data_IF_816135306894
#
_entry.id   IF_816135306894
#
_cell.length_a   1.000
_cell.length_b   1.000
_cell.length_c   1.000
_cell.angle_alpha   90.00
_cell.angle_beta   90.00
_cell.angle_gamma   90.00
#
_symmetry.space_group_name_H-M   'P 1'
#
loop_
_entity.id
_entity.type
_entity.pdbx_description
1 polymer ?
#
# COMPACT_ATOMS: atom_id res chain seq x y z
N UNK A 1 10.96 22.34 1.14
CA UNK A 1 10.03 21.70 0.73
C UNK A 1 10.23 20.60 -0.26
N UNK A 2 10.09 19.24 0.36
CA UNK A 2 9.84 17.94 -0.35
C UNK A 2 8.67 17.35 -1.23
N UNK A 3 9.42 17.25 -2.55
CA UNK A 3 7.89 17.21 -3.53
C UNK A 3 7.88 15.33 -3.12
N UNK A 4 8.57 14.83 -2.80
CA UNK A 4 8.78 13.12 -2.04
C UNK A 4 7.45 13.21 -1.17
N UNK A 5 7.52 14.06 -0.20
CA UNK A 5 7.06 14.09 0.82
C UNK A 5 5.33 14.32 0.66
N UNK A 6 5.48 15.70 0.13
CA UNK A 6 3.94 15.86 -0.76
C UNK A 6 3.64 14.80 -1.06
N UNK A 7 3.90 13.94 -2.27
CA UNK A 7 3.51 13.20 -3.07
C UNK A 7 3.06 11.63 -1.91
N UNK A 8 4.09 11.69 -1.37
CA UNK A 8 3.74 10.19 -0.56
C UNK A 8 2.58 10.34 0.63
N UNK A 9 2.29 11.68 0.68
CA UNK A 9 1.17 12.51 1.71
C UNK A 9 -0.50 11.73 1.35
N UNK A 10 -0.17 12.00 -0.32
CA UNK A 10 -1.66 11.38 -1.40
C UNK A 10 -1.72 10.24 -0.85
N UNK A 11 -0.61 9.17 -0.21
CA UNK A 11 -1.24 7.91 -0.14
C UNK A 11 -1.56 7.50 1.42
N UNK A 12 -2.11 6.20 1.51
CA UNK A 12 -2.09 6.78 2.91
C UNK A 12 -0.88 5.69 3.63
N UNK A 13 -0.81 6.19 4.52
CA UNK A 13 0.49 5.23 5.41
C UNK A 13 0.56 4.20 6.16
N UNK A 14 -0.77 3.82 6.27
CA UNK A 14 -1.34 2.76 7.28
C UNK A 14 -2.80 2.12 6.27
N UNK A 15 -2.78 0.71 5.70
CA UNK A 15 -4.27 0.15 5.19
C UNK A 15 -4.41 -0.53 6.19
N UNK A 16 -5.77 -0.78 6.97
CA UNK A 16 -6.32 -2.32 7.46
C UNK A 16 -6.99 -2.51 6.42
N UNK A 17 -6.42 -4.08 6.73
CA UNK A 17 -6.84 -5.14 6.14
C UNK A 17 -7.29 -6.32 6.63
N UNK A 18 -8.52 -6.88 6.23
CA UNK A 18 -8.73 -8.74 6.92
C UNK A 18 -8.69 -9.64 5.45
N UNK A 19 -8.16 -10.41 5.47
CA UNK A 19 -8.29 -11.65 5.18
C UNK A 19 -9.09 -13.15 5.32
N UNK A 20 -9.48 -13.65 4.99
CA UNK A 20 -9.67 -15.07 5.02
C UNK A 20 -8.72 -16.40 5.06
N UNK A 21 -8.12 -16.79 6.41
CA UNK A 21 -7.42 -18.11 6.23
C UNK A 21 -7.70 -19.05 6.15
N UNK A 22 -6.70 -20.16 5.52
CA UNK A 22 -7.39 -21.66 5.41
C UNK A 22 -8.20 -21.92 6.94
N UNK A 23 -8.40 -21.75 7.78
CA UNK A 23 -9.73 -22.46 8.39
C UNK A 23 -10.93 -21.30 8.10
N UNK A 24 -11.06 -20.14 7.32
CA UNK A 24 -12.15 -19.62 7.11
C UNK A 24 -12.34 -18.77 7.95
N UNK A 25 -11.59 -18.73 9.15
CA UNK A 25 -11.64 -17.39 9.59
C UNK A 25 -11.16 -16.00 9.14
N UNK A 26 -11.81 -14.77 9.51
CA UNK A 26 -11.56 -13.55 9.63
C UNK A 26 -10.10 -13.56 10.08
N UNK A 27 -8.97 -12.97 9.54
CA UNK A 27 -7.91 -12.38 10.23
C UNK A 27 -7.51 -10.98 9.93
N UNK A 28 -7.17 -10.58 10.42
CA UNK A 28 -7.23 -8.76 10.27
C UNK A 28 -5.27 -8.18 10.53
N UNK A 29 -5.16 -7.44 9.12
CA UNK A 29 -3.48 -7.71 8.80
C UNK A 29 -3.44 -6.27 8.59
N UNK A 30 -2.51 -5.50 9.28
CA UNK A 30 -2.11 -3.99 8.75
C UNK A 30 -0.95 -4.37 7.72
N UNK A 31 -1.04 -3.10 6.33
CA UNK A 31 0.31 -3.16 5.79
C UNK A 31 0.39 -1.60 5.78
N UNK A 32 1.99 -1.27 5.36
CA UNK A 32 2.51 -0.17 5.60
C UNK A 32 2.61 0.08 4.28
N UNK A 33 2.94 1.18 3.97
CA UNK A 33 3.84 1.71 2.53
C UNK A 33 4.78 1.95 2.70
N UNK A 34 5.88 1.53 1.66
CA UNK A 34 7.27 1.17 1.92
C UNK A 34 7.89 1.52 0.43
N UNK A 35 8.61 2.49 0.00
CA UNK A 35 9.36 3.05 -0.91
C UNK A 35 10.95 2.74 -0.60
N UNK A 36 11.47 2.19 -1.65
CA UNK A 36 12.66 1.88 -1.58
C UNK A 36 13.39 2.47 -3.33
N UNK A 37 14.44 3.25 -3.05
CA UNK A 37 14.82 4.46 -3.97
C UNK A 37 16.39 3.61 -4.35
N UNK A 38 16.69 2.79 -3.76
CA UNK A 38 18.27 2.68 -3.87
C UNK A 38 17.95 1.55 -5.26
N UNK A 39 17.23 1.39 -5.87
CA UNK A 39 17.74 0.64 -7.46
C UNK A 39 17.33 1.90 -8.28
N UNK A 40 17.93 1.32 -9.40
CA UNK A 40 17.58 2.37 -10.97
C UNK A 40 16.22 2.50 -11.05
N UNK A 41 15.28 1.60 -10.34
CA UNK A 41 13.64 1.75 -10.53
C UNK A 41 13.34 2.77 -9.07
N UNK A 42 12.09 3.13 -8.79
CA UNK A 42 11.64 3.57 -7.94
C UNK A 42 10.86 2.33 -7.46
N UNK A 43 10.34 1.84 -5.97
CA UNK A 43 9.52 0.68 -5.65
C UNK A 43 8.64 1.43 -4.51
N UNK A 44 7.76 0.95 -4.79
CA UNK A 44 6.55 1.17 -3.67
C UNK A 44 5.57 -0.10 -3.27
N UNK A 45 5.38 -0.39 -2.21
CA UNK A 45 4.67 -0.97 -1.82
C UNK A 45 3.75 -0.84 -0.66
N UNK A 46 2.48 -1.80 -0.26
CA UNK A 46 2.02 -2.51 0.92
C UNK A 46 2.71 -3.64 1.67
N UNK A 47 3.05 -3.61 2.44
CA UNK A 47 3.17 -5.38 2.92
C UNK A 47 3.09 -4.86 4.74
N UNK A 48 2.79 -5.83 5.11
CA UNK A 48 3.01 -6.33 6.42
C UNK A 48 4.27 -5.85 6.71
N UNK A 49 4.58 -5.61 8.33
CA UNK A 49 5.74 -5.41 9.10
C UNK A 49 7.10 -6.13 8.75
N UNK A 50 6.71 -7.62 8.75
CA UNK A 50 7.80 -8.40 8.50
C UNK A 50 8.05 -8.57 7.21
N UNK A 51 6.99 -8.43 6.03
CA UNK A 51 7.38 -8.46 4.72
C UNK A 51 6.62 -9.52 4.08
N UNK A 52 6.01 -10.40 5.02
CA UNK A 52 5.30 -11.73 5.13
C UNK A 52 4.05 -11.71 3.76
N UNK A 53 3.54 -10.65 4.11
CA UNK A 53 2.20 -10.50 2.82
C UNK A 53 2.34 -8.87 2.19
N UNK A 54 2.41 -9.27 0.95
CA UNK A 54 2.37 -8.22 0.28
C UNK A 54 1.06 -7.56 -1.18
N UNK A 55 0.46 -6.56 -0.28
CA UNK A 55 -0.90 -6.13 -0.98
C UNK A 55 -0.81 -5.76 -1.89
N UNK A 56 0.46 -4.99 -2.40
CA UNK A 56 0.81 -4.19 -3.60
C UNK A 56 1.73 -3.56 -3.80
N UNK A 57 2.37 -3.82 -5.56
CA UNK A 57 3.53 -3.54 -5.35
C UNK A 57 4.08 -2.67 -6.67
N UNK A 58 4.66 -1.56 -6.86
CA UNK A 58 4.29 -0.81 -7.67
C UNK A 58 6.22 -0.42 -7.99
N UNK A 59 6.19 -0.71 -9.44
CA UNK A 59 7.67 -0.56 -10.00
C UNK A 59 7.49 0.68 -10.79
N UNK A 60 8.53 2.22 -10.73
CA UNK A 60 8.73 2.66 -11.90
C UNK A 60 9.49 3.44 -11.83
N UNK A 61 9.88 4.07 -13.34
CA UNK A 61 11.14 4.65 -13.53
C UNK A 61 11.43 6.26 -12.73
N UNK A 62 9.96 6.90 -12.58
CA UNK A 62 10.51 8.05 -11.45
C UNK A 62 9.18 7.95 -10.09
N UNK A 63 9.58 8.81 -9.10
CA UNK A 63 8.61 8.73 -8.27
C UNK A 63 7.47 9.00 -8.31
N UNK A 64 6.95 10.24 -8.90
CA UNK A 64 5.82 10.49 -9.46
C UNK A 64 4.92 9.45 -10.39
N UNK A 65 5.70 8.75 -11.51
CA UNK A 65 4.85 7.91 -11.88
C UNK A 65 4.15 6.46 -11.12
N UNK A 66 5.25 6.33 -10.01
CA UNK A 66 5.19 5.06 -9.09
C UNK A 66 3.94 5.88 -8.01
N UNK A 67 3.68 6.66 -7.71
CA UNK A 67 2.60 7.20 -6.77
C UNK A 67 1.50 7.29 -7.63
N UNK A 68 1.64 7.76 -8.97
CA UNK A 68 0.21 7.81 -10.23
C UNK A 68 0.13 6.54 -9.79
N UNK A 69 0.66 5.37 -10.22
CA UNK A 69 0.12 3.73 -10.07
C UNK A 69 -0.20 3.46 -9.26
N UNK A 70 0.10 3.51 -8.14
CA UNK A 70 -0.39 3.23 -6.93
C UNK A 70 -1.35 3.80 -6.14
N UNK A 71 -1.79 4.59 -6.59
CA UNK A 71 -3.06 5.78 -6.23
C UNK A 71 -4.23 4.80 -6.99
N UNK A 72 -3.61 4.56 -8.07
CA UNK A 72 -4.46 3.98 -9.02
C UNK A 72 -5.45 2.44 -8.28
N UNK A 73 -4.04 1.81 -8.29
CA UNK A 73 -3.85 -0.07 -7.29
C UNK A 73 -4.50 0.35 -6.67
N UNK A 74 -4.42 1.09 -5.26
CA UNK A 74 -5.12 1.66 -4.11
C UNK A 74 -6.41 1.66 -4.33
N UNK A 75 -7.08 2.45 -5.46
CA UNK A 75 -8.68 3.00 -5.26
C UNK A 75 -9.48 1.49 -6.72
N UNK A 76 -7.97 0.72 -6.91
CA UNK A 76 -8.93 -0.63 -7.84
C UNK A 76 -9.58 -1.44 -7.34
N UNK A 77 -8.25 -1.18 -5.57
CA UNK A 77 -8.30 -2.67 -4.75
C UNK A 77 -10.01 -2.43 -4.06
N UNK A 78 -9.59 -0.62 -3.85
CA UNK A 78 -11.19 -0.10 -2.87
C UNK A 78 -12.29 -0.81 -3.85
N UNK A 79 -12.64 -0.69 -4.95
CA UNK A 79 -13.45 -1.06 -5.79
C UNK A 79 -14.19 -2.27 -5.78
N UNK A 80 -13.26 -3.29 -5.84
CA UNK A 80 -12.98 -4.98 -6.16
C UNK A 80 -13.05 -5.69 -4.46
N UNK A 81 -12.66 -4.86 -3.76
CA UNK A 81 -12.66 -5.96 -2.45
C UNK A 81 -14.14 -6.53 -2.71
N UNK A 82 -13.98 -7.57 -2.35
CA UNK A 82 -15.00 -8.86 -1.87
C UNK A 82 -14.94 -9.24 -0.62
N UNK A 83 -13.66 -9.95 -0.27
CA UNK A 83 -13.15 -10.63 1.07
C UNK A 83 -11.71 -9.88 1.41
N UNK A 84 -11.43 -8.59 1.37
CA UNK A 84 -10.33 -7.80 2.06
C UNK A 84 -11.37 -6.70 2.33
N UNK A 85 -11.15 -6.12 3.81
CA UNK A 85 -11.83 -5.28 4.36
C UNK A 85 -11.16 -3.93 3.98
N UNK A 86 -10.89 -2.63 3.75
CA UNK A 86 -9.88 -1.76 3.52
C UNK A 86 -10.96 -0.44 4.32
N UNK A 87 -9.47 -0.47 5.65
CA UNK A 87 -10.13 0.81 6.37
C UNK A 87 -8.34 1.48 6.39
N UNK A 88 -8.51 3.29 5.50
CA UNK A 88 -7.06 3.50 5.76
C UNK A 88 -7.36 4.63 6.56
N UNK A 89 -6.10 4.59 6.90
CA UNK A 89 -5.74 5.84 8.06
C UNK A 89 -4.62 6.36 7.21
N UNK A 90 -4.24 7.45 8.01
CA UNK A 90 -3.09 8.92 7.38
C UNK A 90 -2.00 8.62 8.46
N UNK A 91 -1.37 6.94 9.45
CA UNK A 91 -0.63 6.88 10.04
C UNK A 91 -0.60 7.71 11.62
N UNK A 92 -1.25 8.70 11.77
CA UNK A 92 -1.61 9.48 12.95
C UNK A 92 -2.14 8.61 14.14
N UNK A 93 -2.76 7.27 14.11
CA UNK A 93 -3.31 6.57 15.02
C UNK A 93 -2.23 5.99 15.79
#
# INVERSE_FOLDING_TARGET
MNDIDEQLNSLPKVIHTAYKDRAGKIRRSDVYLYADFSRTDVWLCYATKKGEYILCLVMAQTFSMAVEEMTRRVKELRLNETEIFFDERRGTQ
#
